data_IF_500729742801
#
_entry.id   IF_500729742801
#
_cell.length_a   1.000
_cell.length_b   1.000
_cell.length_c   1.000
_cell.angle_alpha   90.00
_cell.angle_beta   90.00
_cell.angle_gamma   90.00
#
_symmetry.space_group_name_H-M   'P 1'
#
loop_
_entity.id
_entity.type
_entity.pdbx_description
1 polymer ?
#
# COMPACT_ATOMS: atom_id res chain seq x y z
N UNK A 1 -11.33 -22.66 -12.70
CA UNK A 1 -11.92 -23.70 -12.51
C UNK A 1 -12.14 -24.19 -10.96
N UNK A 2 -12.30 -24.70 -10.02
CA UNK A 2 -13.45 -25.02 -10.23
C UNK A 2 -14.65 -24.02 -9.65
N UNK A 3 -15.72 -23.88 -10.14
CA UNK A 3 -16.95 -23.47 -9.85
C UNK A 3 -17.86 -23.64 -8.94
N UNK A 4 -17.59 -23.95 -7.36
CA UNK A 4 -18.56 -24.43 -6.36
C UNK A 4 -19.51 -23.39 -6.24
N UNK A 5 -20.68 -23.62 -6.96
CA UNK A 5 -21.89 -23.25 -7.08
C UNK A 5 -22.73 -24.17 -5.70
N UNK A 6 -22.64 -22.97 -4.63
CA UNK A 6 -23.36 -23.13 -3.54
C UNK A 6 -24.84 -23.54 -3.96
N UNK A 7 -25.33 -24.70 -4.22
CA UNK A 7 -27.16 -24.28 -4.37
C UNK A 7 -27.79 -24.19 -2.79
N UNK A 8 -28.66 -23.27 -2.13
CA UNK A 8 -28.98 -23.12 -1.27
C UNK A 8 -30.36 -23.90 -1.54
N UNK A 9 -30.47 -25.13 -1.32
CA UNK A 9 -32.01 -25.75 -0.88
C UNK A 9 -32.62 -24.90 -0.27
N UNK A 10 -33.71 -23.90 -0.98
CA UNK A 10 -34.89 -23.03 -0.61
C UNK A 10 -35.37 -24.20 0.59
N UNK A 11 -35.37 -24.38 1.78
CA UNK A 11 -36.61 -24.89 2.42
C UNK A 11 -37.76 -24.03 2.57
N UNK A 12 -38.68 -24.74 1.76
CA UNK A 12 -40.05 -23.89 1.77
C UNK A 12 -40.55 -23.76 3.48
N UNK A 13 -40.23 -23.37 4.41
CA UNK A 13 -41.11 -23.25 5.68
C UNK A 13 -42.04 -22.35 5.39
N UNK A 14 -43.21 -22.57 5.47
CA UNK A 14 -44.42 -22.49 5.36
C UNK A 14 -44.75 -21.78 6.40
N UNK A 15 -44.71 -20.38 6.69
CA UNK A 15 -45.00 -20.08 7.89
C UNK A 15 -46.63 -19.79 8.19
N UNK A 16 -46.82 -20.77 8.73
CA UNK A 16 -48.54 -20.35 9.23
C UNK A 16 -48.03 -18.96 10.63
N UNK A 17 -48.81 -17.88 9.48
CA UNK A 17 -48.85 -17.01 10.23
C UNK A 17 -50.05 -17.24 11.42
N UNK A 18 -50.16 -17.51 12.64
CA UNK A 18 -51.28 -17.64 13.87
C UNK A 18 -52.32 -16.57 13.08
N UNK A 19 -53.69 -17.11 13.14
CA UNK A 19 -54.89 -15.84 12.52
C UNK A 19 -55.32 -15.50 13.77
N UNK A 20 -54.99 -14.32 14.28
CA UNK A 20 -55.73 -13.44 15.26
C UNK A 20 -57.38 -13.81 15.65
N UNK A 21 -57.80 -14.51 16.01
CA UNK A 21 -59.38 -14.46 16.18
C UNK A 21 -59.32 -14.16 17.48
N UNK A 22 -59.74 -12.95 17.96
CA UNK A 22 -60.47 -12.57 19.24
C UNK A 22 -62.23 -12.74 19.57
N UNK A 23 -62.29 -13.40 21.09
CA UNK A 23 -63.57 -13.14 21.60
C UNK A 23 -64.20 -14.82 21.61
N UNK A 24 -63.58 -15.64 22.13
CA UNK A 24 -64.42 -16.81 22.48
C UNK A 24 -64.15 -17.62 23.91
N UNK A 25 -64.96 -17.66 24.60
CA UNK A 25 -64.74 -18.12 26.07
C UNK A 25 -63.44 -19.34 26.59
N UNK A 26 -62.55 -18.98 26.74
CA UNK A 26 -61.38 -19.50 27.17
C UNK A 26 -61.22 -21.13 27.18
N UNK A 27 -61.24 -21.52 26.17
CA UNK A 27 -60.49 -22.77 26.70
C UNK A 27 -59.07 -22.56 25.69
N UNK A 28 -58.28 -22.92 26.65
CA UNK A 28 -56.77 -23.34 26.72
C UNK A 28 -56.58 -24.31 25.77
N UNK A 29 -56.29 -24.60 24.48
CA UNK A 29 -56.16 -25.78 23.95
C UNK A 29 -54.38 -25.65 23.86
N UNK A 30 -54.62 -26.41 25.04
CA UNK A 30 -52.69 -26.06 25.11
C UNK A 30 -52.41 -27.76 23.82
N UNK A 31 -51.86 -27.10 23.18
CA UNK A 31 -51.54 -28.31 22.49
C UNK A 31 -50.03 -29.19 22.92
N UNK A 32 -50.87 -30.45 23.49
CA UNK A 32 -49.74 -31.68 24.29
C UNK A 32 -49.14 -31.79 23.71
N UNK A 33 -47.95 -31.45 23.49
CA UNK A 33 -46.48 -31.67 22.64
C UNK A 33 -46.23 -33.37 23.43
N UNK A 34 -46.51 -34.25 22.20
CA UNK A 34 -45.77 -35.56 22.70
C UNK A 34 -44.72 -35.69 22.59
N UNK A 35 -44.27 -36.39 23.49
CA UNK A 35 -42.53 -37.02 23.88
C UNK A 35 -42.02 -36.94 22.87
N UNK A 36 -42.46 -37.88 21.11
CA UNK A 36 -41.73 -37.38 20.28
C UNK A 36 -41.65 -36.19 19.23
N UNK A 37 -42.24 -35.55 19.26
CA UNK A 37 -42.64 -33.96 19.13
C UNK A 37 -41.04 -33.29 19.78
N UNK A 38 -41.41 -33.69 21.19
CA UNK A 38 -39.99 -33.34 21.83
C UNK A 38 -39.04 -34.07 21.11
N UNK A 39 -38.55 -34.86 21.52
CA UNK A 39 -37.19 -35.91 20.82
C UNK A 39 -37.10 -35.52 19.27
N UNK A 40 -38.21 -35.04 18.37
CA UNK A 40 -37.88 -34.41 17.07
C UNK A 40 -37.54 -33.35 16.86
N UNK A 41 -37.98 -32.07 18.04
CA UNK A 41 -37.52 -30.54 18.10
C UNK A 41 -35.51 -30.80 18.45
N UNK A 42 -35.46 -31.92 19.43
CA UNK A 42 -34.25 -32.00 19.97
C UNK A 42 -33.07 -32.33 19.21
N UNK A 43 -33.42 -33.63 18.45
CA UNK A 43 -32.72 -33.60 17.40
C UNK A 43 -32.68 -32.73 15.96
N UNK A 44 -33.36 -32.21 15.95
CA UNK A 44 -33.20 -30.72 15.00
C UNK A 44 -32.57 -29.86 15.15
N UNK A 45 -32.44 -29.57 17.10
CA UNK A 45 -31.69 -28.13 17.51
C UNK A 45 -30.31 -29.11 17.36
N UNK A 46 -29.78 -30.43 17.97
CA UNK A 46 -28.38 -30.78 17.44
C UNK A 46 -28.16 -30.92 16.06
N UNK A 47 -28.65 -30.96 15.23
CA UNK A 47 -28.41 -30.83 13.49
C UNK A 47 -28.19 -29.67 13.65
N UNK A 48 -28.73 -28.74 14.03
CA UNK A 48 -28.64 -26.89 13.46
C UNK A 48 -27.18 -26.93 14.37
N UNK A 49 -26.93 -27.21 15.02
CA UNK A 49 -25.93 -26.50 16.33
C UNK A 49 -24.66 -27.26 15.63
N UNK A 50 -24.77 -28.57 14.82
CA UNK A 50 -23.29 -29.01 14.22
C UNK A 50 -23.42 -28.46 12.90
N UNK A 51 -24.17 -28.19 12.03
CA UNK A 51 -24.16 -26.89 11.14
C UNK A 51 -23.71 -25.80 11.24
N UNK A 52 -24.18 -25.40 12.41
CA UNK A 52 -23.55 -24.04 12.90
C UNK A 52 -22.00 -24.07 12.61
N UNK A 53 -21.63 -24.84 13.86
CA UNK A 53 -20.32 -24.92 14.22
C UNK A 53 -19.29 -25.30 12.91
N UNK A 54 -19.59 -26.14 11.95
CA UNK A 54 -19.07 -26.39 10.87
C UNK A 54 -18.99 -25.26 9.84
N UNK A 55 -20.07 -24.11 9.73
CA UNK A 55 -19.77 -23.15 9.24
C UNK A 55 -18.77 -22.16 9.76
N UNK A 56 -19.08 -22.30 11.54
CA UNK A 56 -18.06 -20.67 11.92
C UNK A 56 -16.63 -22.17 11.81
N UNK A 57 -16.34 -22.79 11.54
CA UNK A 57 -14.73 -23.37 11.77
C UNK A 57 -14.77 -22.88 9.98
N UNK A 58 -15.53 -23.40 8.92
CA UNK A 58 -14.61 -23.20 7.59
C UNK A 58 -14.49 -21.83 7.33
N UNK A 59 -15.45 -20.59 8.29
CA UNK A 59 -15.17 -19.44 8.25
C UNK A 59 -14.05 -18.55 8.78
N UNK A 60 -13.31 -19.10 10.13
CA UNK A 60 -12.85 -19.25 10.55
C UNK A 60 -11.34 -19.64 9.90
N UNK A 61 -11.10 -21.46 9.41
CA UNK A 61 -10.13 -21.57 8.39
C UNK A 61 -9.65 -20.64 7.31
N UNK A 62 -10.68 -19.93 6.59
CA UNK A 62 -10.58 -19.26 5.57
C UNK A 62 -10.30 -17.21 5.81
N UNK A 63 -10.52 -17.07 7.06
CA UNK A 63 -10.02 -15.71 7.31
C UNK A 63 -8.53 -15.98 7.92
N UNK A 64 -7.77 -17.59 8.56
CA UNK A 64 -6.82 -17.87 8.54
C UNK A 64 -6.00 -17.52 7.34
N UNK A 65 -6.27 -18.53 6.48
CA UNK A 65 -5.49 -18.66 5.32
C UNK A 65 -5.67 -17.20 4.33
N UNK A 66 -6.25 -16.35 4.81
CA UNK A 66 -6.32 -15.14 4.21
C UNK A 66 -5.26 -14.36 4.74
N UNK A 67 -5.66 -14.45 6.02
CA UNK A 67 -4.01 -14.08 6.36
C UNK A 67 -2.61 -14.38 6.14
N UNK A 68 -2.71 -15.61 6.26
CA UNK A 68 -1.64 -16.25 5.87
C UNK A 68 -0.82 -16.09 4.43
N UNK A 69 -1.91 -15.96 3.71
CA UNK A 69 -1.51 -16.02 1.93
C UNK A 69 -0.85 -13.56 2.37
N UNK A 70 -1.64 -13.28 3.17
CA UNK A 70 -1.43 -11.41 3.06
C UNK A 70 -0.17 -11.60 3.74
N UNK A 71 0.28 -12.72 4.53
CA UNK A 71 1.79 -12.40 5.43
C UNK A 71 2.50 -12.89 4.15
N UNK A 72 2.43 -14.35 3.81
CA UNK A 72 3.00 -14.54 3.20
C UNK A 72 3.78 -13.48 1.70
N UNK A 73 2.37 -13.13 1.39
CA UNK A 73 3.12 -11.59 0.52
C UNK A 73 3.64 -10.82 1.16
N UNK A 74 3.42 -9.97 1.72
CA UNK A 74 4.20 -9.23 2.57
C UNK A 74 5.91 -9.69 2.91
N UNK A 75 6.33 -11.18 3.20
CA UNK A 75 7.40 -11.39 3.59
C UNK A 75 8.28 -11.86 2.19
N UNK A 76 7.35 -12.23 1.28
CA UNK A 76 8.22 -12.53 0.03
C UNK A 76 8.24 -11.02 -0.54
N UNK A 77 8.15 -9.83 -0.44
CA UNK A 77 8.26 -8.64 -0.52
C UNK A 77 9.48 -8.16 0.70
N UNK A 78 9.88 -8.96 1.23
CA UNK A 78 10.77 -8.41 2.61
C UNK A 78 12.64 -9.11 2.41
N UNK A 79 12.79 -9.35 1.05
CA UNK A 79 14.06 -9.44 1.22
C UNK A 79 14.98 -8.04 0.64
N UNK A 80 15.16 -7.61 2.01
CA UNK A 80 16.35 -6.52 2.20
C UNK A 80 17.47 -6.99 0.76
N UNK A 81 18.16 -6.30 -0.21
CA UNK A 81 18.83 -6.52 -0.97
C UNK A 81 20.28 -6.87 -0.31
N UNK A 82 21.28 -8.00 -0.74
CA UNK A 82 22.58 -7.34 0.38
C UNK A 82 23.28 -6.18 0.15
N UNK A 83 23.70 -5.69 0.95
CA UNK A 83 24.34 -4.29 1.23
C UNK A 83 23.29 -3.55 2.18
N UNK A 84 21.90 -3.44 1.38
CA UNK A 84 20.96 -2.58 2.32
C UNK A 84 20.94 -2.62 3.80
N UNK A 85 20.71 -1.49 4.67
CA UNK A 85 20.59 -1.45 6.03
C UNK A 85 19.24 -1.05 6.38
N UNK A 86 18.58 -1.39 7.49
CA UNK A 86 17.56 -0.98 7.65
C UNK A 86 17.45 0.58 8.40
N UNK A 87 16.81 1.85 8.38
CA UNK A 87 17.20 2.81 8.98
C UNK A 87 16.10 3.42 9.36
N UNK A 88 16.13 4.20 10.56
CA UNK A 88 14.68 4.71 10.82
C UNK A 88 15.11 5.88 11.00
N UNK A 89 14.64 7.46 10.53
CA UNK A 89 14.56 8.73 10.95
C UNK A 89 13.43 9.27 11.99
N UNK A 90 13.60 9.73 12.77
CA UNK A 90 12.45 10.08 13.92
C UNK A 90 12.17 11.10 13.48
N UNK A 91 13.36 12.34 12.88
CA UNK A 91 13.04 13.57 12.61
C UNK A 91 13.10 13.78 10.88
N UNK A 92 12.55 14.75 10.57
CA UNK A 92 13.10 15.14 9.01
C UNK A 92 14.39 15.42 8.92
N UNK A 93 14.79 15.10 7.36
CA UNK A 93 16.74 15.55 6.95
C UNK A 93 16.73 15.90 6.04
N UNK A 94 17.31 16.80 5.83
CA UNK A 94 17.95 16.75 4.13
C UNK A 94 18.27 15.91 3.54
N UNK A 95 17.92 15.66 2.28
CA UNK A 95 18.89 15.00 1.44
C UNK A 95 18.63 15.39 0.02
N UNK A 96 19.16 14.95 -1.53
CA UNK A 96 19.33 15.28 -2.61
C UNK A 96 18.84 14.52 -3.46
N UNK A 97 18.59 14.38 -4.64
CA UNK A 97 17.50 13.67 -5.33
C UNK A 97 17.93 14.13 -6.77
N UNK A 98 18.12 12.77 -7.38
CA UNK A 98 17.98 13.26 -8.84
C UNK A 98 16.95 12.80 -9.89
N UNK A 99 16.22 14.08 -10.33
CA UNK A 99 14.81 13.63 -11.25
C UNK A 99 15.33 13.85 -12.68
N UNK A 100 14.24 13.34 -13.28
CA UNK A 100 14.26 13.45 -14.94
C UNK A 100 13.35 14.58 -15.65
N UNK A 101 13.46 15.31 -16.48
CA UNK A 101 12.42 16.40 -16.77
C UNK A 101 12.25 15.40 -18.10
N UNK A 102 11.09 15.16 -18.21
CA UNK A 102 10.23 14.69 -19.23
C UNK A 102 8.95 15.34 -19.83
N UNK A 103 9.32 16.02 -21.10
CA UNK A 103 8.28 16.78 -21.50
C UNK A 103 7.98 18.18 -20.41
N UNK A 104 6.78 18.28 -19.81
CA UNK A 104 6.57 19.12 -18.62
C UNK A 104 6.72 18.82 -17.38
N UNK A 105 6.94 17.55 -17.49
CA UNK A 105 6.90 16.96 -15.73
C UNK A 105 8.75 16.50 -15.34
N UNK A 106 8.74 16.58 -14.25
CA UNK A 106 9.61 16.24 -13.24
C UNK A 106 9.43 14.76 -12.81
N UNK A 107 9.97 13.72 -13.41
CA UNK A 107 9.76 12.32 -13.18
C UNK A 107 10.95 11.63 -12.40
N UNK A 108 10.37 10.59 -11.63
CA UNK A 108 11.95 9.10 -11.34
C UNK A 108 12.95 8.80 -12.47
N UNK A 109 13.89 8.88 -12.34
CA UNK A 109 14.70 8.25 -13.32
C UNK A 109 14.46 6.87 -13.82
N UNK A 110 14.39 6.41 -12.67
CA UNK A 110 13.82 4.60 -12.35
C UNK A 110 13.05 3.85 -13.04
N UNK A 111 11.80 4.39 -12.96
CA UNK A 111 10.31 4.09 -13.42
C UNK A 111 9.87 4.97 -14.66
N UNK A 112 10.50 5.91 -14.71
CA UNK A 112 9.77 7.26 -15.55
C UNK A 112 8.97 7.78 -15.85
N UNK A 113 8.07 7.64 -14.38
CA UNK A 113 6.23 7.59 -14.08
C UNK A 113 6.16 8.50 -13.10
N UNK A 114 6.81 8.18 -11.93
CA UNK A 114 6.61 8.86 -10.85
C UNK A 114 7.40 10.25 -10.69
N UNK A 115 5.59 10.95 -10.46
CA UNK A 115 5.96 12.69 -10.70
C UNK A 115 6.25 13.15 -9.85
N UNK A 116 7.53 14.00 -9.59
CA UNK A 116 7.71 14.97 -8.08
C UNK A 116 6.94 16.21 -8.75
N UNK A 117 6.79 17.04 -7.03
CA UNK A 117 6.23 18.16 -7.55
C UNK A 117 6.48 19.12 -6.16
N UNK A 118 7.24 19.85 -6.02
CA UNK A 118 7.23 20.96 -5.37
C UNK A 118 6.51 21.15 -3.96
N UNK A 119 6.73 20.78 -2.79
CA UNK A 119 6.17 21.07 -1.64
C UNK A 119 5.11 19.76 -1.44
N UNK A 120 5.45 18.69 -2.68
CA UNK A 120 3.84 17.90 -2.22
C UNK A 120 4.69 16.65 -1.68
N UNK A 121 4.45 15.56 -0.49
CA UNK A 121 4.94 15.00 0.19
C UNK A 121 4.79 13.91 -0.76
N UNK A 122 5.55 12.33 -0.58
CA UNK A 122 5.50 10.97 -1.96
C UNK A 122 5.23 10.47 -0.54
N UNK A 123 4.67 9.82 -0.57
CA UNK A 123 4.70 8.33 -0.33
C UNK A 123 5.52 7.43 -0.74
N UNK A 124 6.20 6.68 -0.52
CA UNK A 124 7.23 5.38 -1.12
C UNK A 124 5.91 3.97 -1.16
N UNK A 125 5.77 3.83 -2.74
CA UNK A 125 4.55 3.04 -2.85
C UNK A 125 5.21 1.83 -1.64
N UNK A 126 4.07 0.58 -0.82
CA UNK A 126 4.32 0.37 0.41
C UNK A 126 5.45 -0.95 0.10
N UNK A 127 6.09 -1.03 0.71
CA UNK A 127 7.17 -1.82 0.79
C UNK A 127 6.89 -2.65 2.01
N UNK A 128 7.75 -3.95 2.18
CA UNK A 128 7.47 -5.11 3.43
C UNK A 128 7.41 -4.15 4.92
N UNK A 129 6.29 -4.15 5.89
CA UNK A 129 6.64 -3.38 6.72
C UNK A 129 6.89 -2.02 6.61
N UNK A 130 6.30 -1.62 5.89
CA UNK A 130 6.38 0.12 5.73
C UNK A 130 7.27 0.88 5.27
N UNK A 131 8.50 -0.02 4.95
CA UNK A 131 9.56 0.46 3.90
C UNK A 131 9.52 0.95 3.00
N UNK A 132 10.32 1.92 2.19
CA UNK A 132 10.27 2.07 0.93
C UNK A 132 10.93 0.62 0.08
N UNK A 133 9.84 0.24 -1.16
CA UNK A 133 10.55 -0.40 -1.97
C UNK A 133 11.87 -0.44 -2.43
N UNK A 134 12.96 -1.18 -2.78
CA UNK A 134 14.22 -0.70 -3.38
C UNK A 134 13.92 -0.73 -4.91
N UNK A 135 13.18 -0.96 -5.52
CA UNK A 135 12.45 -0.66 -6.93
C UNK A 135 12.12 0.60 -7.08
N UNK A 136 11.79 0.82 -5.49
CA UNK A 136 10.86 2.17 -5.73
C UNK A 136 12.29 3.34 -6.05
N UNK A 137 11.22 4.14 -7.08
CA UNK A 137 11.79 5.31 -7.28
C UNK A 137 12.52 6.63 -6.16
N UNK A 138 12.67 6.17 -4.91
CA UNK A 138 12.49 7.11 -3.97
C UNK A 138 14.29 7.35 -3.52
N UNK A 139 15.05 7.17 -4.22
CA UNK A 139 16.85 7.10 -3.86
C UNK A 139 16.69 8.11 -3.70
N UNK A 140 17.71 8.71 -2.49
CA UNK A 140 18.20 9.87 -2.21
C UNK A 140 19.47 10.03 -1.62
N UNK A 141 20.54 11.01 -1.33
CA UNK A 141 21.71 11.27 -1.31
C UNK A 141 22.14 12.37 -0.24
N UNK A 142 23.20 12.13 0.62
CA UNK A 142 23.26 13.16 1.79
C UNK A 142 23.53 14.48 1.25
N UNK A 143 24.48 14.21 0.32
CA UNK A 143 25.28 15.37 -0.43
C UNK A 143 24.96 15.95 -1.69
N UNK A 144 24.39 16.89 -2.55
CA UNK A 144 24.72 17.38 -3.72
C UNK A 144 25.22 16.74 -4.91
N UNK A 145 26.53 16.28 -4.67
CA UNK A 145 27.63 15.53 -5.37
C UNK A 145 27.61 14.60 -5.79
N UNK A 146 27.13 13.75 -4.44
CA UNK A 146 26.93 12.61 -4.50
C UNK A 146 26.11 11.64 -5.34
N UNK A 147 24.71 12.91 -5.51
CA UNK A 147 23.34 12.56 -6.11
C UNK A 147 23.96 12.83 -7.26
N UNK A 148 24.54 14.03 -7.92
CA UNK A 148 25.28 14.11 -8.97
C UNK A 148 26.06 12.96 -9.73
N UNK A 149 26.84 12.43 -8.88
CA UNK A 149 27.54 11.46 -9.43
C UNK A 149 26.91 10.13 -9.50
N UNK A 150 25.56 10.19 -8.81
CA UNK A 150 25.22 8.96 -8.59
C UNK A 150 24.85 7.95 -10.13
N UNK A 151 25.53 6.74 -9.57
CA UNK A 151 25.46 5.47 -11.08
C UNK A 151 23.86 5.24 -10.73
N UNK A 152 22.86 4.87 -11.91
CA UNK A 152 22.10 4.68 -12.71
C UNK A 152 22.16 3.44 -13.12
N UNK A 153 21.02 2.32 -12.66
CA UNK A 153 21.58 1.18 -13.42
C UNK A 153 20.69 1.38 -15.46
N UNK A 154 21.37 0.52 -16.03
CA UNK A 154 21.04 0.67 -17.46
C UNK A 154 19.66 0.57 -17.93
N UNK A 155 19.07 -0.19 -16.66
CA UNK A 155 17.57 -0.65 -17.01
C UNK A 155 16.29 0.78 -16.65
N UNK A 156 17.51 1.67 -16.23
CA UNK A 156 16.52 2.72 -15.65
C UNK A 156 15.52 4.02 -16.53
N UNK A 157 14.51 3.70 -16.70
CA UNK A 157 13.43 4.28 -17.82
C UNK A 157 13.23 5.48 -18.05
N UNK A 158 14.50 6.74 -17.47
CA UNK A 158 14.33 7.99 -17.95
C UNK A 158 16.17 8.47 -17.87
N UNK A 159 16.93 7.75 -18.24
CA UNK A 159 18.07 7.03 -17.88
C UNK A 159 18.59 8.29 -19.06
N UNK A 160 18.40 8.44 -19.90
CA UNK A 160 18.88 9.38 -21.05
C UNK A 160 17.39 10.66 -21.08
N UNK A 161 17.02 10.88 -19.91
CA UNK A 161 16.31 12.40 -20.11
C UNK A 161 17.24 13.41 -19.30
N UNK A 162 16.51 14.48 -19.85
CA UNK A 162 17.32 15.91 -19.28
C UNK A 162 17.64 15.56 -17.26
N UNK A 163 18.17 15.36 -16.25
CA UNK A 163 18.41 15.52 -15.05
C UNK A 163 18.32 16.61 -14.29
N UNK A 164 17.15 16.79 -13.51
CA UNK A 164 17.27 17.84 -12.60
C UNK A 164 17.82 17.51 -10.96
N UNK A 165 18.03 18.12 -10.61
CA UNK A 165 18.92 18.08 -8.84
C UNK A 165 17.69 18.55 -7.98
N UNK A 166 16.97 18.22 -7.11
CA UNK A 166 16.29 18.45 -6.09
C UNK A 166 16.63 18.29 -4.80
N UNK A 167 16.49 19.16 -3.84
CA UNK A 167 16.70 19.45 -2.25
C UNK A 167 15.45 18.57 -2.23
N UNK A 168 15.24 17.45 -0.74
CA UNK A 168 14.58 16.97 -0.51
C UNK A 168 14.52 16.69 1.16
N UNK A 169 13.59 16.63 1.87
CA UNK A 169 13.21 16.61 3.02
C UNK A 169 12.61 15.00 3.38
N UNK A 170 13.47 14.44 3.91
CA UNK A 170 12.97 12.39 3.81
C UNK A 170 12.67 12.51 5.49
N UNK A 171 11.74 11.40 5.85
CA UNK A 171 11.47 10.46 7.44
C UNK A 171 10.99 9.55 7.33
N UNK A 172 10.95 8.57 8.62
CA UNK A 172 10.53 7.73 8.58
C UNK A 172 10.76 6.11 8.45
N UNK A 173 10.41 4.99 8.08
CA UNK A 173 11.64 4.26 7.60
C UNK A 173 11.91 4.10 6.33
N UNK A 174 13.39 3.43 6.15
CA UNK A 174 14.03 3.27 5.46
C UNK A 174 15.12 2.61 5.23
N UNK A 175 15.65 2.19 3.84
CA UNK A 175 16.93 1.56 3.47
C UNK A 175 18.18 2.31 3.34
N UNK A 176 19.53 2.07 3.82
CA UNK A 176 20.43 2.84 3.56
C UNK A 176 21.49 1.37 2.55
N UNK A 177 21.94 2.12 1.98
CA UNK A 177 23.42 1.36 0.95
C UNK A 177 24.63 2.02 1.04
N UNK A 178 24.80 1.36 2.15
CA UNK A 178 26.53 1.67 3.27
C UNK A 178 27.50 2.14 2.24
N UNK A 179 27.64 1.07 1.21
CA UNK A 179 29.02 1.74 0.25
C UNK A 179 28.62 2.26 -1.01
N UNK A 180 27.48 2.61 -1.17
CA UNK A 180 27.23 3.88 -1.77
C UNK A 180 26.45 5.09 -1.31
N UNK A 181 26.46 5.16 -0.18
CA UNK A 181 25.59 6.00 0.70
C UNK A 181 24.49 6.49 0.19
N UNK A 182 23.39 5.68 -0.20
CA UNK A 182 22.48 6.05 -0.96
C UNK A 182 21.31 5.51 -0.25
N UNK A 183 20.21 6.43 0.05
CA UNK A 183 19.26 6.07 0.60
C UNK A 183 17.74 5.76 0.00
N UNK A 184 16.83 5.13 0.61
CA UNK A 184 15.62 4.91 0.17
C UNK A 184 14.33 5.84 1.53
N UNK A 185 13.36 6.33 1.55
CA UNK A 185 13.02 6.99 3.07
C UNK A 185 11.59 6.59 2.33
N UNK A 186 10.07 6.29 3.77
CA UNK A 186 9.00 6.11 3.50
C UNK A 186 8.90 7.46 2.91
N UNK A 187 8.62 8.48 3.40
CA UNK A 187 8.24 9.74 3.17
C UNK A 187 8.99 10.71 2.37
N UNK A 188 8.73 11.51 1.37
CA UNK A 188 10.19 12.30 0.59
C UNK A 188 9.31 13.76 0.30
N UNK A 189 9.69 14.66 0.60
CA UNK A 189 8.96 16.11 0.17
C UNK A 189 10.15 16.63 -0.98
N UNK A 190 9.59 17.58 -1.54
CA UNK A 190 10.62 18.20 -2.33
C UNK A 190 10.98 19.63 -2.04
N UNK A 191 11.61 20.07 -1.30
CA UNK A 191 11.54 21.76 -0.55
C UNK A 191 12.06 22.71 -1.60
N UNK A 192 13.11 22.15 -2.88
CA UNK A 192 13.09 22.68 -4.08
C UNK A 192 14.29 21.83 -5.41
N UNK A 193 14.09 22.53 -6.33
CA UNK A 193 14.78 21.88 -7.36
C UNK A 193 16.00 22.93 -7.58
N UNK A 194 17.20 22.44 -7.59
CA UNK A 194 18.41 23.21 -7.94
C UNK A 194 18.99 22.80 -9.13
N UNK A 195 18.84 24.24 -9.90
CA UNK A 195 18.70 24.41 -11.65
C UNK A 195 20.15 25.00 -11.47
N UNK A 196 21.02 25.21 -11.08
CA UNK A 196 22.36 25.84 -11.33
C UNK A 196 23.94 24.62 -10.83
N UNK A 197 23.27 23.56 -10.84
CA UNK A 197 24.13 22.45 -10.42
C UNK A 197 25.05 21.91 -11.69
N UNK A 198 26.36 22.81 -11.70
CA UNK A 198 27.41 22.34 -12.36
C UNK A 198 27.76 22.16 -13.82
N UNK A 199 28.28 23.49 -14.15
CA UNK A 199 28.63 23.41 -15.60
C UNK A 199 29.46 22.07 -15.90
N UNK A 200 29.23 21.05 -16.69
CA UNK A 200 30.06 19.89 -17.36
C UNK A 200 29.48 18.96 -17.74
N UNK A 201 27.93 18.78 -17.32
CA UNK A 201 27.01 17.30 -17.45
C UNK A 201 26.14 17.74 -18.60
N UNK A 202 25.77 18.27 -19.39
CA UNK A 202 24.51 18.93 -20.33
C UNK A 202 23.44 19.26 -19.72
N UNK A 203 23.07 19.80 -18.70
CA UNK A 203 22.26 19.73 -18.00
C UNK A 203 21.39 21.13 -18.74
N UNK A 204 20.46 20.73 -19.57
CA UNK A 204 19.70 21.30 -20.61
C UNK A 204 18.84 22.68 -20.03
N UNK A 205 19.17 23.80 -20.42
CA UNK A 205 18.44 24.85 -20.18
C UNK A 205 16.45 25.34 -19.92
N UNK A 206 16.09 23.58 -20.13
CA UNK A 206 14.63 23.34 -19.99
C UNK A 206 14.13 23.87 -17.86
N UNK A 207 15.01 24.58 -17.72
CA UNK A 207 14.92 25.18 -16.42
C UNK A 207 13.51 26.45 -16.57
N UNK A 208 14.25 27.25 -17.47
CA UNK A 208 13.02 28.16 -18.13
C UNK A 208 11.56 27.96 -18.26
N UNK A 209 11.38 26.78 -18.84
CA UNK A 209 10.06 26.22 -18.95
C UNK A 209 9.24 25.88 -17.65
N UNK A 210 9.97 25.57 -16.62
CA UNK A 210 9.68 25.42 -15.12
C UNK A 210 10.10 26.58 -14.05
N UNK A 211 10.16 27.78 -14.27
CA UNK A 211 10.45 28.75 -13.93
C UNK A 211 8.82 29.41 -13.94
N UNK A 212 8.23 29.16 -14.65
CA UNK A 212 6.50 29.48 -14.99
C UNK A 212 5.66 29.29 -14.40
N UNK A 213 6.27 27.83 -13.90
CA UNK A 213 5.24 26.80 -12.23
C UNK A 213 5.63 26.32 -11.59
N UNK A 214 6.48 26.95 -11.14
CA UNK A 214 7.46 26.14 -9.53
C UNK A 214 8.07 27.77 -9.66
N UNK A 215 7.64 28.30 -7.96
CA UNK A 215 8.39 29.45 -8.04
C UNK A 215 9.90 29.04 -7.31
N UNK A 216 10.68 29.46 -8.31
CA UNK A 216 11.38 29.40 -7.92
C UNK A 216 12.91 30.42 -7.11
N UNK A 217 13.72 30.23 -6.30
CA UNK A 217 14.32 30.90 -5.62
C UNK A 217 16.11 31.06 -6.40
N UNK A 218 16.52 32.03 -7.02
CA UNK A 218 18.19 32.20 -7.79
C UNK A 218 18.71 31.89 -6.37
N UNK A 219 19.90 30.94 -6.37
CA UNK A 219 21.07 30.75 -5.65
C UNK A 219 22.22 31.82 -5.71
N UNK A 220 22.12 32.70 -5.89
CA UNK A 220 23.24 33.68 -5.83
C UNK A 220 23.07 34.64 -5.06
N UNK A 221 22.88 33.93 -3.82
CA UNK A 221 22.35 34.75 -2.32
C UNK A 221 22.61 34.28 -1.42
N UNK A 222 23.19 32.87 -1.39
CA UNK A 222 24.05 32.58 -0.12
C UNK A 222 25.08 31.87 -0.04
#
# INVERSE_FOLDING_TARGET
>A
MPSSSVRMRRAIYETHTPVSSNRTGGIQVGTVRTPEDTRRRIAYLELVSTALGELQGGMHEELLNMEEQHVRKLRSQAHIPRNFVTIQLHEPRTFYKVVAAVGTKLVSIFDGTTEYHLGRIRLAPRGACGYAPLDCCSFVWPTPQQAVNAAFPASAKALHAPRVLAKVTCWGRGYVDERYQKYAFAYTRVDRFITDAVEGFGYIPTVQLLKDRYSYIDLEAV
#
